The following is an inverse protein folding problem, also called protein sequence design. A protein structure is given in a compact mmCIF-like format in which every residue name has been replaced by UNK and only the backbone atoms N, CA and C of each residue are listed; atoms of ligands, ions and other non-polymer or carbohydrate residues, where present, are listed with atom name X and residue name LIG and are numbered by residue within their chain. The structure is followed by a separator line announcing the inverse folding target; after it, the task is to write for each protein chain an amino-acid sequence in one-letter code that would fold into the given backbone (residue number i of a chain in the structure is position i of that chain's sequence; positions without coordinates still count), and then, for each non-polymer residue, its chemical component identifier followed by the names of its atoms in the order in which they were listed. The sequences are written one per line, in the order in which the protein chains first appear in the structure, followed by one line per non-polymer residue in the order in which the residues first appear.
data_IF_794092787300
#
_entry.id   IF_794092787300
#
_cell.length_a   1.000
_cell.length_b   1.000
_cell.length_c   1.000
_cell.angle_alpha   90.00
_cell.angle_beta   90.00
_cell.angle_gamma   90.00
#
_symmetry.space_group_name_H-M   'P 1'
#
loop_
_entity.id
_entity.type
_entity.pdbx_description
1 polymer ?
#
# COMPACT_ATOMS: atom_id res chain seq x y z
N UNK A 1 0.82 1.96 -3.97
CA UNK A 1 1.86 1.47 -2.88
C UNK A 1 3.46 0.61 -3.08
N UNK A 2 4.10 0.77 -3.00
CA UNK A 2 5.03 0.14 -3.12
C UNK A 2 5.43 -0.28 -2.11
N UNK A 3 5.11 -1.96 -1.56
CA UNK A 3 5.61 -2.65 -0.48
C UNK A 3 6.93 -3.50 -0.50
N UNK A 4 7.29 -4.00 -1.83
CA UNK A 4 8.33 -4.66 -2.25
C UNK A 4 9.98 -3.93 -1.10
N UNK A 5 10.76 -4.70 -0.72
CA UNK A 5 12.01 -3.77 -0.45
C UNK A 5 13.05 -3.77 -2.10
N UNK A 6 13.80 -3.33 -2.19
CA UNK A 6 14.58 -3.30 -3.66
C UNK A 6 14.84 -4.11 -4.28
N UNK A 7 15.75 -5.05 -2.80
CA UNK A 7 16.17 -6.69 -3.66
C UNK A 7 14.78 -7.83 -3.73
N UNK A 8 13.95 -7.71 -3.48
CA UNK A 8 12.89 -8.49 -3.98
C UNK A 8 12.64 -8.08 -5.48
N UNK A 9 12.60 -6.35 -5.53
CA UNK A 9 12.28 -6.07 -6.93
C UNK A 9 13.53 -6.36 -7.87
N UNK A 10 14.83 -6.70 -7.48
CA UNK A 10 15.58 -6.55 -8.47
C UNK A 10 15.51 -8.19 -8.94
N UNK A 11 15.60 -9.08 -8.06
CA UNK A 11 16.04 -10.58 -7.87
C UNK A 11 14.69 -11.30 -8.98
N UNK A 12 13.28 -10.61 -8.80
CA UNK A 12 12.24 -10.98 -9.45
C UNK A 12 11.47 -10.33 -10.63
N UNK A 13 12.22 -9.18 -11.05
CA UNK A 13 11.16 -7.84 -11.75
C UNK A 13 10.28 -7.44 -11.18
N UNK A 14 9.55 -7.68 -10.69
CA UNK A 14 8.13 -7.93 -9.91
C UNK A 14 8.44 -6.63 -9.17
N UNK A 15 6.77 -5.95 -8.70
CA UNK A 15 6.67 -5.34 -7.41
C UNK A 15 5.34 -5.62 -6.61
N UNK A 16 5.75 -5.36 -5.23
CA UNK A 16 5.12 -5.69 -4.18
C UNK A 16 3.76 -4.54 -3.80
N UNK A 17 2.94 -4.58 -4.32
CA UNK A 17 1.73 -3.41 -4.39
C UNK A 17 0.66 -3.45 -3.28
N UNK A 18 0.17 -1.97 -3.11
CA UNK A 18 -1.09 -2.12 -2.09
C UNK A 18 -1.91 -1.08 -2.97
N UNK A 19 -3.52 -1.21 -3.56
CA UNK A 19 -4.13 -0.48 -3.56
C UNK A 19 -4.02 1.12 -3.02
N UNK A 20 -4.32 2.22 -4.13
CA UNK A 20 -4.64 3.58 -4.05
C UNK A 20 -5.89 3.83 -4.34
N UNK A 21 -6.99 3.96 -3.87
CA UNK A 21 -8.27 4.27 -4.43
C UNK A 21 -8.83 5.87 -3.64
N UNK A 22 -9.80 6.25 -4.45
CA UNK A 22 -10.52 7.31 -3.45
C UNK A 22 -11.31 7.07 -2.76
N UNK A 23 -11.41 7.97 -1.58
CA UNK A 23 -12.23 7.56 -0.35
C UNK A 23 -13.75 7.61 -0.35
N UNK A 24 -14.09 7.56 -2.07
CA UNK A 24 -15.39 8.41 -1.76
C UNK A 24 -16.38 6.48 -1.43
N UNK A 25 -16.08 5.71 -2.40
CA UNK A 25 -17.18 4.52 -2.73
C UNK A 25 -16.55 3.75 -1.79
N UNK A 26 -15.77 3.58 -0.79
CA UNK A 26 -16.45 2.46 -0.04
C UNK A 26 -15.48 2.42 1.11
N UNK A 27 -14.91 2.13 2.42
CA UNK A 27 -14.50 2.06 3.10
C UNK A 27 -14.30 0.30 3.70
N UNK A 28 -13.13 -0.38 3.71
CA UNK A 28 -12.53 -1.57 4.82
C UNK A 28 -12.23 -1.07 5.71
N UNK A 29 -12.24 -2.11 6.45
CA UNK A 29 -11.69 -1.63 8.16
C UNK A 29 -10.52 -1.02 8.63
N UNK A 30 -9.94 -1.74 7.57
CA UNK A 30 -8.09 -1.44 7.80
C UNK A 30 -7.61 -0.32 6.70
N UNK A 31 -8.21 0.32 5.91
CA UNK A 31 -8.52 1.21 4.96
C UNK A 31 -7.35 2.50 5.65
N UNK A 32 -6.81 3.10 5.17
CA UNK A 32 -5.55 4.22 5.64
C UNK A 32 -5.96 5.54 4.80
N UNK A 33 -6.87 6.27 5.93
CA UNK A 33 -6.80 7.54 5.14
C UNK A 33 -5.84 8.00 4.80
N UNK A 34 -4.75 8.57 3.35
CA UNK A 34 -3.64 9.65 3.24
C UNK A 34 -4.38 11.07 3.90
N UNK A 35 -3.03 11.42 4.57
CA UNK A 35 -3.44 12.09 5.46
C UNK A 35 -2.26 13.88 4.56
N UNK A 36 -1.72 12.94 3.87
CA UNK A 36 0.03 14.25 3.29
C UNK A 36 -0.89 14.34 1.94
N UNK A 37 -1.59 14.73 1.22
CA UNK A 37 -2.05 14.41 -0.17
C UNK A 37 -0.70 15.32 -0.85
N UNK A 38 -0.55 16.35 -0.44
CA UNK A 38 0.65 16.78 -1.32
C UNK A 38 2.07 16.24 -1.12
N UNK A 39 2.44 15.62 -0.05
CA UNK A 39 3.59 15.02 -0.42
C UNK A 39 3.32 13.41 -1.49
N UNK A 40 1.79 13.30 -1.07
CA UNK A 40 1.60 11.70 -1.75
C UNK A 40 1.02 11.97 -3.50
N UNK A 41 1.24 13.43 -3.85
CA UNK A 41 1.48 13.87 -4.98
C UNK A 41 -0.21 13.28 -5.72
N UNK A 42 -1.18 13.80 -4.94
CA UNK A 42 -2.91 13.09 -4.89
C UNK A 42 -3.57 14.89 -4.90
N UNK A 43 -4.55 14.59 -5.85
CA UNK A 43 -5.00 16.04 -5.65
C UNK A 43 -6.67 16.03 -5.08
N UNK A 44 -6.94 14.61 -4.45
CA UNK A 44 -8.09 14.38 -4.22
C UNK A 44 -7.79 13.51 -3.13
N UNK A 45 -9.16 13.29 -1.98
CA UNK A 45 -8.81 12.48 -0.81
C UNK A 45 -8.70 11.06 -1.02
N UNK A 46 -7.88 10.44 -0.99
CA UNK A 46 -7.55 8.74 -1.02
C UNK A 46 -7.14 8.25 0.24
N UNK A 47 -7.46 6.56 -0.10
CA UNK A 47 -6.71 5.64 1.18
C UNK A 47 -5.74 5.20 0.09
N UNK A 48 -4.95 4.22 1.23
CA UNK A 48 -4.27 2.95 1.30
C UNK A 48 -5.54 2.15 1.76
N UNK A 49 -5.24 1.20 0.72
CA UNK A 49 -5.86 -0.33 0.91
C UNK A 49 -5.15 -1.40 0.23
N UNK A 50 -5.59 -2.17 1.45
CA UNK A 50 -4.66 -3.99 1.11
C UNK A 50 -5.04 -4.90 0.63
N UNK A 51 -5.74 -3.99 -0.67
CA UNK A 51 -6.06 -4.99 -2.07
C UNK A 51 -4.53 -5.60 -2.28
N UNK A 52 -3.74 -6.29 -2.15
CA UNK A 52 -2.18 -7.05 -2.12
C UNK A 52 -2.04 -7.21 -3.48
N UNK A 53 -1.01 -6.83 -4.75
CA UNK A 53 -0.70 -7.79 -5.66
C UNK A 53 0.46 -7.59 -5.74
N UNK A 54 1.11 -8.34 -6.68
CA UNK A 54 2.38 -8.41 -7.72
C UNK A 54 2.22 -7.71 -9.15
N UNK A 55 3.38 -6.84 -9.66
CA UNK A 55 3.25 -6.23 -11.06
C UNK A 55 4.60 -5.80 -11.47
N UNK A 56 4.66 -7.03 -12.68
CA UNK A 56 5.98 -6.75 -13.52
C UNK A 56 6.12 -4.75 -13.86
N UNK A 57 7.92 -5.02 -13.29
CA UNK A 57 7.99 -3.45 -13.30
C UNK A 57 7.92 -2.59 -15.01
N UNK A 58 7.80 -3.55 -16.10
CA UNK A 58 7.69 -2.52 -16.79
C UNK A 58 6.04 -2.24 -17.66
N UNK A 59 5.12 -2.60 -16.45
CA UNK A 59 3.83 -1.99 -16.63
C UNK A 59 3.84 -0.56 -15.97
N UNK A 60 4.77 -0.11 -15.08
CA UNK A 60 5.40 0.75 -14.39
C UNK A 60 5.33 2.13 -15.81
N UNK A 61 4.22 3.19 -15.26
CA UNK A 61 3.70 4.37 -16.17
C UNK A 61 5.00 5.54 -15.80
N UNK A 62 4.72 5.55 -14.41
CA UNK A 62 5.55 6.51 -13.89
C UNK A 62 5.31 6.35 -12.13
N UNK A 63 5.52 7.64 -11.57
CA UNK A 63 5.40 7.50 -9.67
C UNK A 63 4.71 9.02 -9.21
N UNK A 64 4.11 8.70 -8.32
CA UNK A 64 2.91 10.33 -7.87
C UNK A 64 3.39 10.54 -5.95
N UNK A 65 4.87 11.30 -6.46
CA UNK A 65 4.74 11.25 -4.94
C UNK A 65 5.23 9.93 -3.93
N UNK A 66 5.40 10.67 -2.78
CA UNK A 66 6.02 9.40 -1.18
C UNK A 66 4.99 9.64 -0.71
N UNK A 67 4.50 8.41 0.67
CA UNK A 67 3.75 9.09 1.60
C UNK A 67 4.41 9.58 2.47
N UNK A 68 4.36 10.39 3.84
CA UNK A 68 4.61 11.13 4.26
C UNK A 68 5.05 10.12 5.89
N UNK A 69 5.59 10.74 6.41
CA UNK A 69 6.10 9.88 7.63
C UNK A 69 4.65 9.25 8.59
N UNK A 70 3.99 10.13 8.64
CA UNK A 70 3.09 9.96 9.66
C UNK A 70 2.12 8.45 8.76
N UNK A 71 2.28 9.09 7.53
CA UNK A 71 0.97 8.20 6.74
C UNK A 71 1.52 6.60 6.87
N UNK A 72 3.12 6.45 6.49
CA UNK A 72 3.83 5.19 6.62
C UNK A 72 3.61 4.42 7.93
N UNK A 73 3.84 5.40 9.00
CA UNK A 73 3.56 4.96 10.29
C UNK A 73 1.47 4.23 10.10
N UNK A 74 1.00 4.99 9.81
CA UNK A 74 -0.40 4.68 9.80
C UNK A 74 -0.31 3.20 9.50
N UNK A 75 -0.18 3.18 7.88
CA UNK A 75 -0.18 1.96 7.10
C UNK A 75 0.48 1.20 7.33
N UNK A 76 1.67 1.21 8.17
CA UNK A 76 2.23 -0.09 8.79
C UNK A 76 1.51 -0.75 9.65
N UNK A 77 0.96 0.28 10.92
CA UNK A 77 0.06 -0.34 11.78
C UNK A 77 -1.21 -0.77 11.19
N UNK A 78 -1.82 -0.79 10.22
CA UNK A 78 -2.73 -1.46 9.48
C UNK A 78 -2.54 -2.92 9.33
N UNK A 79 -1.26 -2.56 8.46
CA UNK A 79 -0.65 -3.50 7.97
C UNK A 79 -0.80 -5.40 8.73
N UNK A 80 -0.04 -4.58 10.02
CA UNK A 80 0.08 -5.84 11.08
C UNK A 80 -1.48 -6.23 11.69
N UNK A 81 -2.32 -5.35 11.41
CA UNK A 81 -3.98 -6.40 11.48
C UNK A 81 -4.42 -6.54 10.23
N UNK A 82 -3.85 -6.70 9.53
CA UNK A 82 -4.09 -7.54 8.07
C UNK A 82 -3.06 -8.85 8.55
N UNK A 83 -1.67 -8.93 7.99
CA UNK A 83 -1.34 -10.01 7.64
C UNK A 83 -0.72 -10.43 8.85
N UNK A 84 -1.44 -11.93 9.22
CA UNK A 84 -1.08 -12.76 9.93
C UNK A 84 0.12 -13.72 9.33
N UNK A 85 1.36 -13.25 9.41
CA UNK A 85 2.55 -14.58 9.15
C UNK A 85 2.69 -15.05 10.75
N UNK A 86 1.48 -15.79 11.27
CA UNK A 86 1.52 -16.51 12.89
C UNK A 86 2.17 -18.24 12.11
N UNK A 87 2.72 -19.19 12.82
CA UNK A 87 2.50 -20.41 13.14
C UNK A 87 1.60 -20.92 12.94
N UNK A 88 0.47 -20.74 13.37
CA UNK A 88 -0.92 -21.23 13.47
C UNK A 88 -2.01 -20.58 12.76
N UNK A 89 -1.95 -20.56 11.74
CA UNK A 89 -3.25 -19.77 11.02
C UNK A 89 -4.43 -19.87 11.67
N UNK A 90 -5.07 -18.45 12.10
CA UNK A 90 -6.87 -18.56 12.46
C UNK A 90 -7.21 -19.15 11.34
N UNK A 91 -7.90 -20.10 11.65
CA UNK A 91 -9.03 -20.65 10.94
C UNK A 91 -10.20 -20.22 9.89
N UNK A 92 -10.45 -19.98 8.59
CA UNK A 92 -11.41 -18.90 7.83
C UNK A 92 -12.63 -19.06 8.77
#
# INVERSE_FOLDING_TARGET
MVLSKPAFQEQSGHLLLAMVTSARNSQWPTDWQIKDLQAAGLLQPCVVRFKVFTLDKSLLIGSFGALSEADRRGVQSRWIEVVALSPADPKP
#
